data_IF_829173705630
#
_entry.id   IF_829173705630
#
_cell.length_a   1.000
_cell.length_b   1.000
_cell.length_c   1.000
_cell.angle_alpha   90.00
_cell.angle_beta   90.00
_cell.angle_gamma   90.00
#
_symmetry.space_group_name_H-M   'P 1'
#
loop_
_entity.id
_entity.type
_entity.pdbx_description
1 polymer ?
#
# COMPACT_ATOMS: atom_id res chain seq x y z
N UNK A 1 23.67 11.93 -1.33
CA UNK A 1 21.98 11.76 -1.47
C UNK A 1 21.42 13.25 -2.16
N UNK A 2 22.00 13.67 -2.79
CA UNK A 2 21.72 15.26 -3.95
C UNK A 2 21.31 14.56 -5.24
N UNK A 3 21.72 13.14 -5.79
CA UNK A 3 21.59 13.32 -7.46
C UNK A 3 19.81 12.67 -7.53
N UNK A 4 18.94 12.58 -7.10
CA UNK A 4 17.41 12.18 -7.26
C UNK A 4 16.74 13.00 -7.22
N UNK A 5 17.23 14.18 -6.64
CA UNK A 5 16.26 15.82 -6.69
C UNK A 5 16.20 16.68 -7.89
N UNK A 6 17.26 16.25 -8.92
CA UNK A 6 16.53 17.06 -10.39
C UNK A 6 16.92 15.56 -11.28
N UNK A 7 15.59 14.88 -11.61
CA UNK A 7 15.60 13.86 -12.73
C UNK A 7 14.49 14.88 -13.17
N UNK A 8 15.43 15.47 -14.82
CA UNK A 8 14.10 16.45 -15.23
C UNK A 8 13.07 15.08 -15.66
N UNK A 9 11.91 15.76 -15.35
CA UNK A 9 10.47 15.10 -15.69
C UNK A 9 10.66 14.35 -17.21
N UNK A 10 11.68 14.53 -18.18
CA UNK A 10 11.73 13.98 -19.73
C UNK A 10 12.28 12.54 -19.47
N UNK A 11 13.56 12.27 -18.20
CA UNK A 11 14.26 10.74 -17.99
C UNK A 11 12.84 9.88 -17.81
N UNK A 12 11.92 9.98 -16.71
CA UNK A 12 10.70 8.96 -16.65
C UNK A 12 10.06 8.92 -18.19
N UNK A 13 9.74 10.27 -18.64
CA UNK A 13 8.90 10.09 -19.96
C UNK A 13 8.99 9.39 -20.65
N UNK A 14 10.99 9.40 -21.23
CA UNK A 14 11.25 8.61 -22.05
C UNK A 14 11.68 7.17 -22.05
N UNK A 15 11.74 6.68 -20.29
CA UNK A 15 11.73 4.94 -20.37
C UNK A 15 10.36 4.58 -20.43
N UNK A 16 9.13 5.68 -19.90
CA UNK A 16 7.66 5.02 -20.29
C UNK A 16 7.75 5.11 -22.18
N UNK A 17 8.06 6.14 -22.65
CA UNK A 17 7.97 5.59 -24.07
C UNK A 17 8.38 4.56 -24.66
N UNK A 18 10.09 4.56 -24.22
CA UNK A 18 10.65 3.62 -24.68
C UNK A 18 10.26 2.31 -24.28
N UNK A 19 9.42 1.97 -23.05
CA UNK A 19 8.48 0.33 -22.83
C UNK A 19 7.58 0.29 -23.16
N UNK A 20 6.50 1.53 -24.09
CA UNK A 20 5.79 1.12 -24.44
C UNK A 20 6.38 0.86 -26.00
N UNK A 21 7.20 1.53 -26.74
CA UNK A 21 8.02 1.31 -27.85
C UNK A 21 8.03 -0.59 -28.41
N UNK A 22 8.49 -0.85 -26.86
CA UNK A 22 9.37 -2.33 -27.16
C UNK A 22 7.87 -3.12 -26.81
N UNK A 23 7.08 -2.86 -26.10
CA UNK A 23 5.82 -3.55 -25.43
C UNK A 23 5.14 -4.19 -26.98
N UNK A 24 4.81 -2.56 -27.84
CA UNK A 24 3.97 -2.50 -29.19
C UNK A 24 5.09 -3.01 -30.42
N UNK A 25 6.38 -2.96 -30.39
CA UNK A 25 7.29 -3.63 -31.23
C UNK A 25 7.04 -5.71 -30.90
N UNK A 26 7.55 -6.22 -29.52
CA UNK A 26 7.52 -7.63 -29.35
C UNK A 26 5.97 -8.22 -29.41
N UNK A 27 4.95 -7.40 -29.27
CA UNK A 27 3.39 -7.89 -29.99
C UNK A 27 3.48 -7.89 -31.29
N UNK A 28 4.12 -7.13 -31.98
CA UNK A 28 3.62 -7.16 -33.45
C UNK A 28 5.06 -7.87 -33.71
N UNK A 29 6.21 -8.12 -33.79
CA UNK A 29 6.90 -8.85 -34.59
C UNK A 29 7.05 -10.09 -33.88
N UNK A 30 6.22 -10.12 -32.62
CA UNK A 30 6.07 -11.60 -32.46
C UNK A 30 4.79 -12.48 -32.85
N UNK A 31 4.19 -11.86 -33.73
CA UNK A 31 2.66 -12.33 -34.04
C UNK A 31 2.18 -12.46 -32.60
N UNK A 32 1.61 -12.18 -31.10
CA UNK A 32 1.49 -12.58 -30.21
C UNK A 32 0.56 -12.54 -30.33
N UNK A 33 -0.61 -13.57 -30.01
CA UNK A 33 -2.16 -13.06 -30.18
C UNK A 33 -2.77 -12.58 -29.25
N UNK A 34 -3.91 -11.50 -29.61
CA UNK A 34 -4.42 -10.69 -28.45
C UNK A 34 -4.46 -10.96 -27.63
N UNK A 35 -4.97 -12.31 -27.33
CA UNK A 35 -6.08 -12.80 -26.05
C UNK A 35 -4.98 -13.25 -24.65
N UNK A 36 -3.46 -13.48 -25.21
CA UNK A 36 -2.47 -13.66 -24.77
C UNK A 36 -1.50 -12.19 -24.43
N UNK A 37 -1.50 -11.61 -24.94
CA UNK A 37 -1.00 -10.00 -24.73
C UNK A 37 -1.64 -8.61 -25.54
N UNK A 38 -2.25 -7.95 -25.28
CA UNK A 38 -2.71 -7.29 -26.24
C UNK A 38 -2.30 -6.16 -26.46
N UNK A 39 -1.69 -5.50 -27.57
CA UNK A 39 -0.94 -3.99 -27.74
C UNK A 39 -1.11 -3.12 -27.11
N UNK A 40 -0.53 -2.10 -26.77
CA UNK A 40 -0.82 -0.96 -26.40
C UNK A 40 -1.56 0.02 -26.80
N UNK A 41 -1.84 -0.38 -28.15
CA UNK A 41 -2.98 0.74 -29.01
C UNK A 41 -4.09 0.29 -28.61
N UNK A 42 -4.53 -1.08 -28.66
CA UNK A 42 -5.47 -2.16 -28.64
C UNK A 42 -5.93 -1.76 -27.10
N UNK A 43 -5.14 -1.69 -25.71
CA UNK A 43 -5.81 -1.14 -24.28
C UNK A 43 -6.10 0.01 -24.23
N UNK A 44 -5.22 0.94 -25.01
CA UNK A 44 -5.76 2.44 -25.42
C UNK A 44 -7.07 2.85 -25.70
N UNK A 45 -7.57 1.95 -26.83
CA UNK A 45 -8.76 2.16 -27.04
C UNK A 45 -10.24 1.51 -26.00
N UNK A 46 -9.48 0.63 -25.96
CA UNK A 46 -10.36 0.10 -24.58
C UNK A 46 -11.15 1.12 -23.51
N UNK A 47 -9.40 2.02 -22.76
CA UNK A 47 -9.44 3.17 -21.76
C UNK A 47 -10.48 3.93 -22.25
N UNK A 48 -10.48 4.17 -23.87
CA UNK A 48 -11.41 5.49 -24.28
C UNK A 48 -12.87 4.79 -24.11
N UNK A 49 -13.04 3.86 -24.87
CA UNK A 49 -14.46 3.13 -25.18
C UNK A 49 -15.16 2.80 -23.93
N UNK A 50 -14.39 1.85 -22.75
CA UNK A 50 -14.96 1.63 -21.45
C UNK A 50 -14.98 3.04 -20.16
N UNK A 51 -14.41 4.33 -20.49
CA UNK A 51 -14.21 5.25 -19.51
C UNK A 51 -14.81 4.82 -18.36
N UNK A 52 -16.42 5.20 -18.40
CA UNK A 52 -17.47 5.35 -17.79
C UNK A 52 -17.65 3.56 -16.88
N UNK A 53 -17.16 2.64 -17.31
CA UNK A 53 -17.34 1.46 -16.93
C UNK A 53 -15.63 1.51 -15.90
N UNK A 54 -15.22 1.89 -16.20
CA UNK A 54 -13.63 1.69 -15.97
C UNK A 54 -13.44 2.56 -14.68
N UNK A 55 -13.99 3.83 -14.61
CA UNK A 55 -14.14 4.52 -13.40
C UNK A 55 -14.97 4.26 -12.67
N UNK A 56 -16.03 3.87 -12.51
CA UNK A 56 -17.14 3.20 -11.51
C UNK A 56 -16.49 2.29 -10.95
N UNK A 57 -15.57 1.36 -11.45
CA UNK A 57 -14.76 0.67 -10.79
C UNK A 57 -13.74 0.84 -10.11
N UNK A 58 -13.08 1.77 -10.65
CA UNK A 58 -11.62 2.73 -10.28
C UNK A 58 -11.59 3.51 -8.92
N UNK A 59 -12.98 3.68 -9.21
CA UNK A 59 -13.56 4.55 -7.83
C UNK A 59 -13.77 3.83 -6.64
N UNK A 60 -14.34 2.56 -6.22
CA UNK A 60 -14.40 1.43 -5.16
C UNK A 60 -13.13 0.64 -4.82
N UNK A 61 -12.12 0.14 -5.70
CA UNK A 61 -10.83 0.39 -5.62
C UNK A 61 -10.32 1.27 -5.07
N UNK A 62 -10.08 2.30 -5.09
CA UNK A 62 -9.66 3.26 -4.77
C UNK A 62 -9.92 3.66 -2.99
N UNK A 63 -11.36 3.64 -2.71
CA UNK A 63 -11.86 3.58 -1.51
C UNK A 63 -11.52 2.24 -0.58
N UNK A 64 -12.04 1.19 -1.35
CA UNK A 64 -11.44 0.38 -0.79
C UNK A 64 -9.37 0.39 -0.36
N UNK A 65 -8.94 0.64 -0.87
CA UNK A 65 -7.44 1.20 -0.52
C UNK A 65 -7.37 2.25 0.66
N UNK A 66 -7.66 3.23 0.36
CA UNK A 66 -8.11 4.73 0.86
C UNK A 66 -8.49 4.08 2.67
N UNK A 67 -9.61 3.50 2.45
CA UNK A 67 -10.00 2.64 3.79
C UNK A 67 -9.13 1.94 4.46
N UNK A 68 -8.80 0.90 4.28
CA UNK A 68 -7.81 -0.20 4.67
C UNK A 68 -6.51 0.90 4.94
N UNK A 69 -5.85 1.46 3.91
CA UNK A 69 -4.93 2.57 4.47
C UNK A 69 -5.14 2.80 5.77
N UNK A 70 -6.33 4.04 6.00
CA UNK A 70 -6.97 4.56 7.43
C UNK A 70 -6.66 3.63 8.54
N UNK A 71 -7.49 2.61 8.09
CA UNK A 71 -7.90 1.72 9.43
C UNK A 71 -6.68 0.71 9.82
N UNK A 72 -5.85 -0.20 9.04
CA UNK A 72 -4.87 -0.92 9.13
C UNK A 72 -3.66 0.63 9.92
N UNK A 73 -3.26 1.31 9.02
CA UNK A 73 -2.73 2.43 9.88
C UNK A 73 -2.50 2.88 11.25
N UNK A 74 -3.98 2.67 11.10
CA UNK A 74 -4.65 3.25 12.81
C UNK A 74 -4.52 2.44 13.92
N UNK A 75 -4.84 1.29 13.56
CA UNK A 75 -4.42 -0.35 13.89
C UNK A 75 -3.35 -0.39 14.31
N UNK A 76 -2.58 -0.22 13.63
CA UNK A 76 -1.20 -0.57 13.56
C UNK A 76 -0.23 0.53 14.43
N UNK A 77 -0.42 1.74 14.40
CA UNK A 77 0.64 2.83 15.07
C UNK A 77 -0.19 2.30 16.48
N UNK A 78 -1.31 1.87 16.82
CA UNK A 78 -2.22 1.80 18.14
C UNK A 78 -1.92 0.64 18.83
N UNK A 79 -1.32 -0.48 18.03
CA UNK A 79 -0.38 -1.56 18.40
C UNK A 79 1.12 -1.70 18.80
N UNK A 80 1.27 -0.80 17.97
CA UNK A 80 2.95 -0.23 18.10
C UNK A 80 3.23 0.61 19.92
N UNK A 81 2.10 1.61 19.98
CA UNK A 81 2.46 2.13 21.49
C UNK A 81 1.89 1.06 22.38
N UNK A 82 0.70 0.16 22.27
CA UNK A 82 0.40 -0.61 23.34
C UNK A 82 1.35 -1.58 23.64
N UNK A 83 2.37 -2.31 22.83
CA UNK A 83 3.59 -2.76 22.46
C UNK A 83 4.47 -2.22 23.29
N UNK A 84 4.90 -0.87 22.94
CA UNK A 84 5.77 -0.18 23.74
C UNK A 84 5.15 0.05 24.82
N UNK A 85 4.27 0.65 25.43
CA UNK A 85 3.58 0.83 27.03
C UNK A 85 3.99 -0.18 28.12
N UNK A 86 3.50 -1.32 27.31
CA UNK A 86 3.45 -2.63 28.07
C UNK A 86 4.27 -3.52 27.92
N UNK A 87 5.73 -3.78 28.13
CA UNK A 87 6.24 -4.72 27.98
C UNK A 87 5.92 -5.92 28.49
N UNK A 88 5.15 -6.51 29.19
CA UNK A 88 4.23 -7.98 28.87
C UNK A 88 4.23 -8.20 27.56
N UNK A 89 3.15 -7.48 27.53
CA UNK A 89 1.99 -7.69 25.90
C UNK A 89 3.25 -8.08 24.87
N UNK A 90 4.47 -7.75 24.49
CA UNK A 90 5.36 -7.78 23.85
C UNK A 90 5.55 -9.71 23.42
N UNK A 91 5.57 -10.09 24.61
CA UNK A 91 5.82 -11.74 24.55
C UNK A 91 4.70 -12.53 23.68
N UNK A 92 3.30 -12.02 23.88
CA UNK A 92 2.34 -12.22 23.09
C UNK A 92 1.51 -11.60 21.70
N UNK A 93 2.00 -10.66 21.75
CA UNK A 93 1.59 -9.57 20.54
C UNK A 93 2.68 -10.05 19.81
N UNK A 94 4.13 -9.88 19.56
CA UNK A 94 5.07 -10.22 18.91
C UNK A 94 4.85 -11.22 18.20
N UNK A 95 4.58 -12.51 18.57
CA UNK A 95 4.37 -13.58 17.80
C UNK A 95 3.24 -13.69 16.75
N UNK A 96 1.92 -13.18 17.44
CA UNK A 96 0.97 -12.63 16.96
C UNK A 96 1.20 -11.92 15.33
N UNK A 97 1.96 -10.95 15.56
CA UNK A 97 2.72 -9.95 14.44
C UNK A 97 3.02 -10.65 13.08
N UNK A 98 4.03 -11.80 13.70
CA UNK A 98 4.62 -12.56 12.85
C UNK A 98 4.09 -13.49 12.12
N UNK A 99 3.13 -14.05 12.73
CA UNK A 99 1.77 -14.97 12.18
C UNK A 99 0.80 -14.19 10.87
N UNK A 100 0.94 -13.26 11.68
CA UNK A 100 -0.12 -12.61 10.54
C UNK A 100 0.25 -12.17 9.25
N UNK A 101 1.72 -11.83 9.14
CA UNK A 101 2.47 -12.20 7.72
C UNK A 101 2.56 -13.29 7.12
N UNK A 102 2.75 -14.23 8.21
CA UNK A 102 2.70 -15.23 7.70
C UNK A 102 1.90 -16.52 6.93
N UNK A 103 0.53 -16.03 7.11
CA UNK A 103 -0.90 -16.44 6.46
C UNK A 103 -0.80 -15.28 4.99
N UNK A 104 -0.74 -16.47 4.46
CA UNK A 104 -1.15 -15.77 3.11
C UNK A 104 -2.20 -15.22 2.83
N UNK A 105 -2.71 -13.59 2.65
CA UNK A 105 -4.12 -12.94 2.83
C UNK A 105 -5.07 -13.66 1.98
N UNK A 106 -4.52 -14.46 0.85
CA UNK A 106 -5.48 -14.54 -0.48
C UNK A 106 -6.24 -16.08 -0.03
N UNK A 107 -5.50 -17.03 1.03
CA UNK A 107 -5.81 -17.75 1.96
C UNK A 107 -6.82 -17.81 3.28
N UNK A 108 -7.04 -16.44 4.08
CA UNK A 108 -8.39 -16.20 4.74
C UNK A 108 -9.30 -15.29 3.73
N UNK A 109 -8.80 -14.64 2.84
CA UNK A 109 -9.96 -14.64 2.06
C UNK A 109 -11.18 -14.45 2.04
N UNK A 110 -11.62 -15.98 1.56
CA UNK A 110 -12.94 -17.08 1.89
C UNK A 110 -13.54 -16.80 3.40
N UNK A 111 -12.53 -16.70 4.42
CA UNK A 111 -13.16 -16.96 5.67
C UNK A 111 -13.71 -15.23 6.13
N UNK A 112 -12.80 -14.75 5.93
CA UNK A 112 -13.08 -12.56 5.77
C UNK A 112 -14.62 -12.09 5.21
N UNK A 113 -14.74 -13.17 3.76
CA UNK A 113 -15.83 -13.26 3.23
C UNK A 113 -17.33 -13.60 4.01
N UNK A 114 -16.85 -14.99 4.24
CA UNK A 114 -17.83 -15.50 5.42
C UNK A 114 -17.96 -14.78 6.89
N UNK A 115 -16.97 -13.81 7.34
CA UNK A 115 -17.32 -13.46 8.80
C UNK A 115 -18.19 -12.07 8.37
N UNK A 116 -17.59 -11.33 7.81
CA UNK A 116 -17.74 -9.89 7.28
C UNK A 116 -18.58 -9.79 6.23
N UNK A 117 -19.32 -10.81 5.27
CA UNK A 117 -20.04 -10.99 4.36
C UNK A 117 -19.36 -10.31 2.85
N UNK A 118 -20.17 -10.44 1.70
CA UNK A 118 -19.97 -9.74 0.40
C UNK A 118 -20.05 -8.07 0.30
N UNK A 119 -19.40 -7.43 -0.32
CA UNK A 119 -19.58 -6.48 -0.37
C UNK A 119 -18.04 -5.76 0.40
N UNK A 120 -18.52 -4.42 1.09
CA UNK A 120 -16.99 -3.44 1.07
C UNK A 120 -15.97 -4.41 2.69
N UNK A 121 -16.85 -4.45 3.38
CA UNK A 121 -16.04 -4.52 4.61
C UNK A 121 -15.19 -6.02 4.55
N UNK A 122 -15.37 -6.93 3.82
CA UNK A 122 -13.87 -7.98 3.62
C UNK A 122 -12.72 -7.70 2.65
N UNK A 123 -12.90 -6.60 1.91
CA UNK A 123 -12.28 -5.92 1.29
C UNK A 123 -11.06 -5.21 1.91
N UNK A 124 -12.16 -4.08 2.45
CA UNK A 124 -11.34 -3.47 3.32
C UNK A 124 -10.42 -4.24 4.83
N UNK A 125 -11.28 -5.08 5.06
CA UNK A 125 -10.36 -6.11 6.48
C UNK A 125 -9.21 -6.91 5.60
N UNK A 126 -9.59 -7.44 4.49
CA UNK A 126 -7.77 -8.14 3.70
C UNK A 126 -6.59 -6.76 3.42
N UNK A 127 -7.33 -5.53 3.17
CA UNK A 127 -6.42 -4.57 2.95
C UNK A 127 -5.72 -3.96 4.12
N UNK A 128 -6.70 -4.13 5.17
CA UNK A 128 -6.06 -3.76 6.78
C UNK A 128 -5.12 -4.71 7.21
N UNK A 129 -5.54 -5.99 7.00
CA UNK A 129 -4.37 -7.29 7.20
C UNK A 129 -3.20 -6.66 7.03
N UNK A 130 -2.99 -6.74 5.43
CA UNK A 130 -1.89 -6.05 4.79
C UNK A 130 -0.67 -5.09 5.61
N UNK A 131 -1.68 -3.92 5.40
CA UNK A 131 -0.75 -2.89 5.96
C UNK A 131 -0.77 -2.90 7.48
N UNK A 132 -1.64 -3.45 8.35
CA UNK A 132 -1.30 -3.56 9.94
C UNK A 132 0.30 -3.77 10.17
N UNK A 133 1.16 -4.32 9.31
CA UNK A 133 1.81 -5.42 9.81
C UNK A 133 3.14 -4.28 9.81
N UNK A 134 3.36 -4.01 8.03
CA UNK A 134 4.41 -2.81 8.24
C UNK A 134 3.94 -1.41 9.14
N UNK A 135 3.12 -1.43 9.09
CA UNK A 135 3.03 0.24 10.00
C UNK A 135 3.17 -0.01 11.31
N UNK A 136 2.80 -1.24 11.77
CA UNK A 136 3.09 -1.79 13.45
C UNK A 136 4.46 -1.68 13.71
N UNK A 137 5.07 -2.81 12.69
CA UNK A 137 6.54 -2.79 12.85
C UNK A 137 7.63 -1.82 12.65
N UNK A 138 7.32 -1.15 12.09
CA UNK A 138 8.01 -0.22 11.65
C UNK A 138 8.07 0.78 13.07
N UNK A 139 7.23 1.26 13.01
CA UNK A 139 6.41 1.83 14.69
C UNK A 139 7.10 1.66 15.59
N UNK A 140 6.82 0.29 15.93
CA UNK A 140 7.37 -0.16 17.27
C UNK A 140 8.95 -0.64 17.00
N UNK A 141 9.73 -0.56 16.18
CA UNK A 141 11.21 -0.46 15.92
C UNK A 141 11.54 0.69 15.91
N UNK A 142 11.02 1.94 15.66
CA UNK A 142 11.13 3.26 15.70
C UNK A 142 10.97 3.90 17.12
N UNK A 143 10.11 3.32 17.71
CA UNK A 143 9.90 3.69 19.24
C UNK A 143 11.15 2.86 20.21
N UNK A 144 11.30 2.09 20.06
CA UNK A 144 12.28 0.81 20.84
C UNK A 144 13.69 1.62 20.59
N UNK A 145 13.81 2.19 19.51
CA UNK A 145 15.08 2.55 18.74
C UNK A 145 15.30 4.23 19.26
N UNK A 146 14.68 4.42 19.92
CA UNK A 146 14.95 6.05 20.43
C UNK A 146 16.25 5.71 21.19
N UNK A 147 17.02 6.83 20.86
CA UNK A 147 17.94 7.17 21.39
C UNK A 147 18.43 7.00 23.03
N UNK A 148 19.59 6.57 23.54
CA UNK A 148 19.23 6.73 25.16
C UNK A 148 19.64 7.96 25.76
N UNK A 149 20.28 8.50 25.26
CA UNK A 149 20.78 10.30 25.75
C UNK A 149 19.45 11.32 25.81
N UNK A 150 18.78 10.71 24.88
CA UNK A 150 17.17 11.78 24.77
C UNK A 150 16.38 10.85 25.70
N UNK A 151 16.49 9.74 26.12
CA UNK A 151 16.24 9.45 27.44
C UNK A 151 15.73 9.97 28.40
N UNK A 152 17.49 9.37 28.93
CA UNK A 152 18.03 9.53 30.15
C UNK A 152 17.70 11.29 30.14
N UNK A 153 18.10 12.13 28.99
CA UNK A 153 17.97 13.26 29.61
C UNK A 153 16.41 13.80 29.91
N UNK A 154 15.41 13.05 29.09
CA UNK A 154 13.88 13.50 29.72
C UNK A 154 13.61 12.76 31.08
N UNK A 155 14.30 11.87 31.71
CA UNK A 155 14.65 11.23 33.27
C UNK A 155 15.23 12.45 33.77
N UNK A 156 16.26 13.25 33.85
CA UNK A 156 16.49 14.45 34.34
C UNK A 156 15.64 15.28 34.53
N UNK A 157 15.27 15.51 33.88
CA UNK A 157 13.73 16.68 33.29
C UNK A 157 12.58 16.26 34.23
N UNK A 158 12.60 14.93 34.88
CA UNK A 158 11.75 13.93 35.74
C UNK A 158 10.02 14.29 34.69
N UNK A 159 10.42 14.13 33.66
CA UNK A 159 9.72 13.66 33.09
C UNK A 159 8.64 12.62 32.87
N UNK A 160 7.10 12.54 32.81
CA UNK A 160 6.23 11.09 33.03
C UNK A 160 6.42 10.12 31.71
N UNK A 161 6.22 8.92 32.43
CA UNK A 161 6.53 7.82 31.17
C UNK A 161 5.62 7.81 29.89
N UNK A 162 4.55 8.29 30.14
CA UNK A 162 3.21 8.92 29.26
C UNK A 162 3.83 9.96 28.25
N UNK A 163 4.45 11.11 28.68
CA UNK A 163 5.27 11.95 28.58
C UNK A 163 6.09 11.82 27.34
N UNK A 164 7.22 10.94 28.05
CA UNK A 164 8.24 10.13 27.46
C UNK A 164 8.00 9.77 26.12
N UNK A 165 7.05 9.19 26.11
CA UNK A 165 6.46 8.32 24.88
C UNK A 165 5.67 9.00 23.49
N UNK A 166 5.26 10.35 24.43
CA UNK A 166 4.19 10.88 22.97
C UNK A 166 5.30 12.16 22.75
N UNK A 167 6.01 12.83 23.51
CA UNK A 167 6.69 13.66 23.54
C UNK A 167 8.01 13.16 22.80
N UNK A 168 9.11 12.16 23.40
CA UNK A 168 10.12 11.95 22.97
C UNK A 168 10.18 10.88 21.93
N UNK A 169 9.37 9.34 22.16
CA UNK A 169 9.72 8.35 21.01
C UNK A 169 9.28 8.44 20.00
N UNK A 170 7.34 8.77 20.38
CA UNK A 170 7.12 9.13 19.01
C UNK A 170 7.23 10.13 17.99
N UNK A 171 7.94 10.96 18.48
CA UNK A 171 8.46 12.03 17.38
C UNK A 171 9.73 11.27 17.19
N UNK A 172 10.63 10.65 17.93
CA UNK A 172 12.02 10.06 16.92
C UNK A 172 11.48 8.85 16.14
N UNK A 173 10.67 8.49 16.67
CA UNK A 173 10.05 6.80 15.95
C UNK A 173 9.21 7.43 14.35
N UNK A 174 9.17 8.90 14.19
CA UNK A 174 8.09 9.05 13.03
C UNK A 174 9.07 9.04 11.32
N UNK A 175 9.79 8.94 11.31
CA UNK A 175 10.73 8.53 10.67
C UNK A 175 11.24 6.86 10.43
N UNK A 176 11.28 6.25 11.06
CA UNK A 176 10.40 4.80 10.85
C UNK A 176 9.04 4.55 10.48
N UNK A 177 8.06 5.19 11.09
CA UNK A 177 6.96 5.08 10.97
C UNK A 177 6.10 5.63 9.19
N UNK A 178 6.70 6.57 8.72
CA UNK A 178 6.86 6.90 7.89
C UNK A 178 7.64 5.87 6.41
N UNK A 179 8.15 5.28 7.05
CA UNK A 179 9.17 4.02 5.70
C UNK A 179 8.02 2.69 6.18
N UNK A 180 7.38 2.74 7.23
CA UNK A 180 6.19 1.85 7.17
C UNK A 180 5.37 2.01 6.30
N UNK A 181 4.70 3.42 6.37
CA UNK A 181 3.89 3.82 5.58
C UNK A 181 4.35 3.84 4.26
N UNK A 182 5.46 3.99 3.73
CA UNK A 182 5.96 3.92 2.09
C UNK A 182 5.43 2.53 1.65
N UNK A 183 5.76 1.80 2.73
CA UNK A 183 5.44 -0.03 2.43
C UNK A 183 4.13 -0.51 2.34
N UNK A 184 3.74 -0.20 3.33
CA UNK A 184 1.91 -0.38 3.03
C UNK A 184 1.52 0.56 2.26
N UNK A 185 1.78 1.74 1.51
CA UNK A 185 0.82 1.93 0.69
C UNK A 185 1.25 1.55 -0.91
N UNK A 186 2.51 0.93 -1.00
CA UNK A 186 2.70 0.62 -1.94
C UNK A 186 2.37 -0.83 -1.89
N UNK A 187 1.83 -1.71 -1.22
CA UNK A 187 1.34 -3.29 -1.10
C UNK A 187 -0.32 -3.10 -0.68
N UNK A 188 -0.81 -1.71 -0.53
CA UNK A 188 -2.58 -1.72 -0.37
C UNK A 188 -2.91 -2.51 -1.48
N UNK A 189 -2.68 -1.67 -3.05
CA UNK A 189 -3.81 -2.02 -3.77
C UNK A 189 -3.84 -3.40 -3.85
N UNK A 190 -2.89 -4.51 -3.46
CA UNK A 190 -2.62 -6.36 -3.26
C UNK A 190 -4.00 -6.33 -2.69
N UNK A 191 -3.71 -6.02 -1.50
CA UNK A 191 -5.06 -6.38 -0.51
C UNK A 191 -6.69 -6.16 -0.94
N UNK A 192 -6.80 -4.68 -1.69
CA UNK A 192 -8.33 -4.60 -2.37
C UNK A 192 -8.42 -5.34 -3.28
N UNK A 193 -7.71 -5.97 -4.52
CA UNK A 193 -7.87 -6.77 -5.42
C UNK A 193 -7.95 -8.08 -5.13
N UNK A 194 -7.25 -8.85 -4.00
CA UNK A 194 -7.77 -10.17 -3.57
C UNK A 194 -9.01 -10.14 -2.61
N UNK A 195 -9.34 -9.22 -2.11
CA UNK A 195 -10.54 -9.21 -1.84
C UNK A 195 -11.73 -8.75 -2.84
N UNK A 196 -11.52 -8.29 -3.90
CA UNK A 196 -12.17 -7.83 -5.10
C UNK A 196 -12.74 -9.69 -5.57
N UNK A 197 -11.51 -10.19 -5.94
CA UNK A 197 -10.95 -11.63 -6.60
C UNK A 197 -11.79 -12.48 -5.86
N UNK A 198 -12.36 -12.15 -4.05
CA UNK A 198 -13.23 -13.40 -3.88
C UNK A 198 -14.63 -13.16 -3.26
N UNK A 199 -15.42 -12.48 -3.53
CA UNK A 199 -16.44 -12.13 -3.45
C UNK A 199 -16.82 -10.79 -3.56
N UNK A 200 -16.54 -9.83 -4.73
CA UNK A 200 -17.17 -8.60 -4.90
C UNK A 200 -17.83 -8.02 -6.42
N UNK A 201 -18.75 -7.73 -6.55
CA UNK A 201 -19.24 -7.48 -7.36
C UNK A 201 -19.06 -6.23 -8.34
N UNK A 202 -18.03 -5.53 -7.66
CA UNK A 202 -17.57 -4.06 -8.35
C UNK A 202 -16.01 -4.03 -8.26
N UNK A 203 -15.33 -3.19 -8.91
CA UNK A 203 -13.83 -3.05 -8.26
C UNK A 203 -12.97 -3.24 -9.59
N UNK A 204 -11.88 -3.05 -9.49
CA UNK A 204 -10.87 -3.20 -11.02
C UNK A 204 -10.56 -4.67 -10.84
N UNK A 205 -10.12 -4.72 -9.65
CA UNK A 205 -10.14 -6.80 -9.61
C UNK A 205 -10.77 -7.64 -9.84
N UNK A 206 -12.03 -6.94 -9.72
CA UNK A 206 -13.34 -7.74 -10.11
C UNK A 206 -13.46 -8.25 -11.35
N UNK A 207 -13.47 -6.72 -12.35
CA UNK A 207 -13.35 -5.98 -13.53
C UNK A 207 -12.29 -7.04 -14.21
N UNK A 208 -11.38 -7.13 -13.87
CA UNK A 208 -9.63 -7.74 -14.29
C UNK A 208 -10.37 -9.92 -14.41
N UNK A 209 -11.14 -10.05 -13.40
CA UNK A 209 -11.08 -11.44 -13.05
C UNK A 209 -12.42 -11.29 -14.05
N UNK A 210 -13.16 -10.48 -14.24
CA UNK A 210 -14.43 -10.99 -15.23
C UNK A 210 -14.02 -10.90 -16.79
N UNK A 211 -13.23 -10.24 -17.16
CA UNK A 211 -12.90 -9.77 -18.11
C UNK A 211 -12.15 -11.01 -19.08
N UNK A 212 -11.01 -11.04 -17.57
CA UNK A 212 -10.04 -12.78 -18.11
C UNK A 212 -10.67 -13.69 -18.66
N UNK A 213 -12.10 -14.15 -17.45
CA UNK A 213 -13.26 -15.34 -17.59
C UNK A 213 -13.28 -14.66 -19.43
N UNK A 214 -13.80 -13.86 -19.83
CA UNK A 214 -14.37 -13.52 -21.39
C UNK A 214 -13.42 -13.57 -22.18
N UNK A 215 -11.67 -13.90 -21.99
CA UNK A 215 -10.98 -13.59 -23.06
C UNK A 215 -10.95 -11.84 -23.45
N UNK A 216 -11.39 -11.14 -22.55
CA UNK A 216 -11.18 -10.11 -22.75
C UNK A 216 -9.96 -8.59 -21.89
N UNK A 217 -8.63 -9.48 -22.87
CA UNK A 217 -7.09 -9.32 -22.10
C UNK A 217 -7.18 -8.01 -22.35
N UNK A 218 -7.41 -7.41 -23.20
CA UNK A 218 -7.77 -5.72 -23.64
C UNK A 218 -7.63 -4.80 -22.86
N UNK A 219 -9.20 -4.79 -22.14
CA UNK A 219 -9.73 -4.86 -20.92
C UNK A 219 -9.68 -5.00 -19.78
N UNK A 220 -8.96 -6.01 -19.43
CA UNK A 220 -8.19 -6.31 -18.23
C UNK A 220 -6.56 -5.91 -18.32
N UNK A 221 -5.91 -5.28 -18.73
CA UNK A 221 -4.73 -4.76 -19.17
C UNK A 221 -5.39 -3.38 -19.08
N UNK A 222 -6.22 -2.57 -19.58
CA UNK A 222 -6.92 -1.62 -19.29
C UNK A 222 -7.09 -1.21 -18.01
N UNK A 223 -7.97 -1.83 -17.47
CA UNK A 223 -8.22 -2.11 -15.89
C UNK A 223 -6.63 -1.90 -14.85
N UNK A 224 -5.85 -3.02 -15.03
CA UNK A 224 -4.59 -3.49 -14.48
C UNK A 224 -3.61 -1.69 -14.81
N UNK A 225 -4.02 -1.28 -15.56
CA UNK A 225 -3.10 0.11 -16.09
C UNK A 225 -3.66 1.42 -14.95
N UNK A 226 -5.03 1.20 -14.83
CA UNK A 226 -5.56 2.61 -13.78
C UNK A 226 -5.82 2.23 -12.61
N UNK A 227 -5.39 0.72 -12.01
CA UNK A 227 -5.29 0.58 -10.66
C UNK A 227 -3.91 0.86 -10.64
N UNK A 228 -2.49 0.69 -11.30
CA UNK A 228 -1.01 1.23 -11.20
C UNK A 228 -0.91 2.56 -11.29
N UNK A 229 -2.06 3.18 -12.19
CA UNK A 229 -2.01 5.00 -12.20
C UNK A 229 -2.39 4.82 -10.77
N UNK A 230 -3.29 4.55 -9.98
CA UNK A 230 -3.77 4.73 -8.50
C UNK A 230 -2.98 4.44 -7.87
N UNK A 231 -1.79 3.46 -7.59
CA UNK A 231 -1.15 2.86 -6.72
C UNK A 231 0.24 3.82 -6.83
N UNK A 232 0.62 4.20 -7.91
CA UNK A 232 1.46 5.22 -7.93
C UNK A 232 1.49 6.78 -7.76
N UNK A 233 0.23 7.26 -7.86
CA UNK A 233 -0.57 8.71 -7.30
C UNK A 233 -0.82 8.75 -6.20
N UNK A 234 -1.19 7.28 -5.09
CA UNK A 234 -1.42 7.10 -3.91
C UNK A 234 0.35 7.22 -3.32
N UNK A 235 0.92 6.69 -3.46
CA UNK A 235 2.20 6.68 -3.32
C UNK A 235 3.27 7.80 -3.21
N UNK A 236 2.99 8.29 -4.66
CA UNK A 236 4.06 9.53 -4.60
C UNK A 236 3.37 10.74 -3.91
N UNK A 237 1.70 10.92 -4.06
CA UNK A 237 1.20 11.65 -2.55
C UNK A 237 1.61 11.54 -1.26
N UNK A 238 1.59 10.36 -0.60
CA UNK A 238 1.84 10.07 0.35
C UNK A 238 3.27 10.52 1.09
N UNK A 239 4.24 10.16 0.25
CA UNK A 239 5.53 10.07 -0.05
C UNK A 239 6.17 11.87 0.04
N UNK A 240 5.46 12.26 -0.56
CA UNK A 240 5.24 14.00 -0.50
C UNK A 240 5.14 14.80 0.83
N UNK A 241 3.44 13.90 1.26
CA UNK A 241 3.29 14.66 2.65
C UNK A 241 4.06 14.03 4.07
N UNK A 242 4.49 12.62 4.02
CA UNK A 242 5.40 12.26 4.89
C UNK A 242 6.76 13.05 5.27
N UNK A 243 7.60 13.45 3.94
CA UNK A 243 8.63 14.52 3.85
C UNK A 243 8.18 15.77 4.26
N UNK A 244 7.22 16.18 4.23
CA UNK A 244 6.57 17.64 5.01
C UNK A 244 6.38 17.71 6.02
N UNK A 245 5.90 16.33 6.50
CA UNK A 245 5.19 15.80 8.21
C UNK A 245 6.37 15.79 8.77
N UNK A 246 7.74 15.19 8.13
CA UNK A 246 8.57 14.57 9.13
C UNK A 246 10.22 15.31 8.78
N UNK A 247 10.05 16.79 8.30
CA UNK A 247 11.41 17.43 8.00
C UNK A 247 12.89 16.80 8.59
N UNK A 248 12.39 16.48 9.69
CA UNK A 248 13.49 16.27 10.82
C UNK A 248 13.90 14.75 10.25
N UNK A 249 13.44 14.02 9.58
CA UNK A 249 14.23 12.94 9.47
C UNK A 249 15.22 13.15 8.52
N UNK A 250 15.67 14.15 7.93
CA UNK A 250 16.64 14.21 7.13
C UNK A 250 18.32 14.43 8.14
N UNK A 251 17.81 15.16 8.98
CA UNK A 251 19.25 15.18 10.07
C UNK A 251 19.36 14.01 10.97
N UNK A 252 18.65 12.79 11.02
CA UNK A 252 19.16 11.72 12.00
C UNK A 252 19.95 10.65 11.24
N UNK A 253 20.84 10.72 10.21
CA UNK A 253 21.84 10.55 10.03
C UNK A 253 22.85 11.59 9.55
#
# INVERSE_FOLDING_TARGET
>A
MKILQKIPLFRPLVIALCLLFLWQSAVILGEIPPYLLPSPFAVWHKLSENAPLLWSHAQITLLEILLGLLLGSVFGLGSALLLMRYQRLSGLLLPILVISQAIPVFAIAPLLVMWFGYGLASKIMMTVLIIYFPVTAACFDGLRNTPNTWLDLAKTLQISPLAILFKVRLPAALPSLASGLRIAISVAPIGAIVGEWVGSSQGLGYLMLHANARMHTDLMFAALLILIIQALALYFFTDRLLKRLVPWAAYLH
#
